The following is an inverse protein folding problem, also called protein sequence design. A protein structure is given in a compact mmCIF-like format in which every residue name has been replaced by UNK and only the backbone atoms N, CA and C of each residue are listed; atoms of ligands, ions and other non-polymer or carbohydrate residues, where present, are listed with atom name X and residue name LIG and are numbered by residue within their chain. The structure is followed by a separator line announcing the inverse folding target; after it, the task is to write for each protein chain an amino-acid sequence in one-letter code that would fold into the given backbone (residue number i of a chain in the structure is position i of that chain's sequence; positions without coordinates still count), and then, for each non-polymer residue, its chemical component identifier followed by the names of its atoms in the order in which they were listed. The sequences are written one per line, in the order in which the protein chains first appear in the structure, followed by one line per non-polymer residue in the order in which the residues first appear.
data_IF_225999615862
#
_entry.id   IF_225999615862
#
_cell.length_a   1.000
_cell.length_b   1.000
_cell.length_c   1.000
_cell.angle_alpha   90.00
_cell.angle_beta   90.00
_cell.angle_gamma   90.00
#
_symmetry.space_group_name_H-M   'P 1'
#
loop_
_entity.id
_entity.type
_entity.pdbx_description
1 polymer ?
#
# COMPACT_ATOMS: atom_id res chain seq x y z
N UNK A 1 -14.28 54.80 -47.05
CA UNK A 1 -14.01 55.84 -46.69
C UNK A 1 -15.02 56.70 -45.84
N UNK A 2 -15.21 56.72 -44.81
CA UNK A 2 -15.45 58.12 -44.42
C UNK A 2 -14.90 58.05 -42.65
N UNK A 3 -15.05 59.12 -42.48
CA UNK A 3 -13.26 59.68 -41.49
C UNK A 3 -14.26 60.49 -39.73
N UNK A 4 -14.03 59.97 -39.05
CA UNK A 4 -14.25 60.63 -37.61
C UNK A 4 -15.27 61.06 -36.94
N UNK A 5 -15.59 61.46 -35.53
CA UNK A 5 -15.08 61.67 -34.48
C UNK A 5 -15.22 60.86 -33.26
N UNK A 6 -14.10 61.17 -32.46
CA UNK A 6 -13.92 60.90 -30.76
C UNK A 6 -14.61 61.98 -30.20
N UNK A 7 -15.18 61.72 -29.19
CA UNK A 7 -15.23 62.09 -28.19
C UNK A 7 -15.07 61.61 -26.75
N UNK A 8 -14.00 62.34 -26.00
CA UNK A 8 -13.26 62.05 -24.71
C UNK A 8 -14.02 62.19 -23.34
N UNK A 9 -13.81 61.86 -22.64
CA UNK A 9 -13.87 61.73 -20.85
C UNK A 9 -14.24 63.16 -20.46
N UNK A 10 -14.32 62.87 -18.55
CA UNK A 10 -13.68 62.69 -17.43
C UNK A 10 -14.29 61.92 -16.25
N UNK A 11 -14.04 60.53 -15.77
CA UNK A 11 -12.90 60.73 -14.94
C UNK A 11 -13.53 61.97 -13.61
N UNK A 12 -13.48 60.98 -12.35
CA UNK A 12 -13.27 61.16 -10.79
C UNK A 12 -13.79 60.13 -10.01
N UNK A 13 -12.35 59.28 -9.32
CA UNK A 13 -12.24 59.76 -8.11
C UNK A 13 -12.89 58.63 -6.51
N UNK A 14 -12.57 57.50 -6.93
CA UNK A 14 -11.45 57.01 -5.31
C UNK A 14 -12.35 56.89 -4.27
N UNK A 15 -12.03 56.41 -2.92
CA UNK A 15 -12.72 55.22 -2.41
C UNK A 15 -13.08 55.74 -0.83
N UNK A 16 -13.65 55.00 -0.11
CA UNK A 16 -14.23 55.13 1.29
C UNK A 16 -13.70 53.44 2.36
N UNK A 17 -12.98 53.89 3.06
CA UNK A 17 -12.46 52.27 3.97
C UNK A 17 -13.42 51.83 5.14
N UNK A 18 -13.28 50.68 5.24
CA UNK A 18 -13.35 49.79 6.59
C UNK A 18 -14.51 50.12 7.71
N UNK A 19 -15.00 49.13 8.13
CA UNK A 19 -15.56 48.96 9.68
C UNK A 19 -15.81 47.53 10.02
N UNK A 20 -14.45 47.05 10.96
CA UNK A 20 -14.33 45.78 11.46
C UNK A 20 -15.43 45.95 13.20
N UNK A 21 -16.11 44.76 13.19
CA UNK A 21 -17.23 45.21 14.54
C UNK A 21 -16.23 44.32 14.99
N UNK A 22 -16.08 44.16 16.42
CA UNK A 22 -15.50 43.45 17.49
C UNK A 22 -16.83 43.13 18.10
N UNK A 23 -16.65 41.87 19.13
CA UNK A 23 -17.82 41.50 19.47
C UNK A 23 -17.28 41.18 20.79
N UNK A 24 -17.50 41.64 21.83
CA UNK A 24 -17.03 41.59 23.30
C UNK A 24 -17.66 40.16 24.02
N UNK A 25 -16.19 39.95 25.07
CA UNK A 25 -16.34 38.63 25.78
C UNK A 25 -17.68 38.61 26.57
N UNK A 26 -17.75 37.71 27.29
CA UNK A 26 -18.40 37.40 28.30
C UNK A 26 -18.19 36.09 29.33
N UNK A 27 -17.81 36.67 30.52
CA UNK A 27 -17.21 36.20 31.42
C UNK A 27 -18.48 35.60 32.28
N UNK A 28 -18.34 34.14 32.50
CA UNK A 28 -18.94 33.57 33.74
C UNK A 28 -19.62 32.49 33.42
N UNK A 29 -19.07 31.11 34.49
CA UNK A 29 -19.43 30.25 35.35
C UNK A 29 -18.63 29.38 35.72
N UNK A 30 -18.87 28.95 37.16
CA UNK A 30 -18.12 27.69 37.86
C UNK A 30 -18.00 26.69 37.03
N UNK A 31 -17.23 25.57 37.85
CA UNK A 31 -17.03 24.11 38.54
C UNK A 31 -17.72 23.09 37.79
N UNK A 32 -17.41 21.73 38.17
CA UNK A 32 -16.97 20.93 39.13
C UNK A 32 -15.80 20.10 38.44
N UNK A 33 -14.90 19.43 39.46
CA UNK A 33 -14.30 18.12 39.91
C UNK A 33 -14.76 17.00 38.84
N UNK A 34 -14.22 15.64 38.35
CA UNK A 34 -14.76 14.80 37.90
C UNK A 34 -13.45 13.26 37.13
N UNK A 35 -12.77 12.97 38.50
CA UNK A 35 -12.27 11.62 38.00
C UNK A 35 -11.46 10.67 37.23
N UNK A 36 -10.73 10.25 37.81
CA UNK A 36 -9.21 9.04 37.02
C UNK A 36 -10.42 7.91 36.23
N UNK A 37 -9.36 7.86 35.07
CA UNK A 37 -9.43 6.80 34.75
C UNK A 37 -8.48 5.90 33.83
N UNK A 38 -8.02 4.78 34.55
CA UNK A 38 -7.13 3.85 34.61
C UNK A 38 -6.17 3.74 33.37
N UNK A 39 -4.83 3.66 33.44
CA UNK A 39 -4.20 3.26 32.59
C UNK A 39 -4.23 1.75 32.50
N UNK A 40 -4.71 1.16 31.33
CA UNK A 40 -4.67 -0.43 30.75
C UNK A 40 -2.94 -0.67 30.39
N UNK A 41 -2.52 -1.39 31.49
CA UNK A 41 -1.57 -1.96 30.79
C UNK A 41 -1.34 -3.24 30.42
N UNK A 42 -0.40 -3.21 29.23
CA UNK A 42 -1.07 -4.08 28.35
C UNK A 42 0.29 -5.23 28.95
N UNK A 43 -0.67 -6.26 29.13
CA UNK A 43 -0.05 -7.62 29.79
C UNK A 43 0.41 -8.55 28.85
N UNK A 44 1.55 -8.86 28.79
CA UNK A 44 2.83 -9.62 27.52
C UNK A 44 2.48 -11.28 27.92
N UNK A 45 2.06 -11.82 29.25
CA UNK A 45 2.04 -12.92 29.92
C UNK A 45 0.64 -13.62 28.51
N UNK A 46 -0.57 -12.95 28.92
CA UNK A 46 -1.44 -13.63 28.41
C UNK A 46 -1.48 -14.02 27.07
N UNK A 47 -0.42 -13.21 26.09
CA UNK A 47 -0.11 -13.76 24.56
C UNK A 47 0.83 -14.83 24.53
N UNK A 48 1.77 -15.16 25.64
CA UNK A 48 2.93 -16.32 26.00
C UNK A 48 1.71 -17.59 25.89
N UNK A 49 0.73 -17.38 26.78
CA UNK A 49 0.36 -18.38 27.04
C UNK A 49 -0.44 -18.93 25.58
N UNK A 50 -1.11 -18.16 25.21
CA UNK A 50 -1.90 -18.10 23.89
C UNK A 50 -1.05 -19.19 23.00
N UNK A 51 0.45 -18.71 22.40
CA UNK A 51 1.21 -18.93 21.73
C UNK A 51 1.43 -20.46 22.09
N UNK A 52 1.82 -21.01 23.57
CA UNK A 52 2.03 -22.46 23.92
C UNK A 52 1.27 -23.47 23.54
N UNK A 53 -0.10 -22.76 23.93
CA UNK A 53 -1.49 -23.92 23.77
C UNK A 53 -1.43 -24.25 22.40
N UNK A 54 -1.27 -23.49 20.80
CA UNK A 54 -1.61 -23.58 19.95
C UNK A 54 0.06 -24.68 19.33
N UNK A 55 1.07 -24.58 20.00
CA UNK A 55 2.32 -25.56 19.60
C UNK A 55 1.59 -26.97 19.92
N UNK A 56 0.92 -26.91 21.09
CA UNK A 56 0.36 -28.61 20.99
C UNK A 56 -0.61 -29.36 20.18
N UNK A 57 -1.09 -28.39 18.76
CA UNK A 57 -2.13 -29.01 18.08
C UNK A 57 -1.67 -29.43 16.64
N UNK A 58 -0.21 -29.45 16.61
CA UNK A 58 0.60 -29.94 15.09
C UNK A 58 0.97 -31.15 15.35
N UNK A 59 0.91 -31.83 16.26
CA UNK A 59 1.30 -33.13 16.53
C UNK A 59 0.89 -34.47 15.42
N UNK A 60 -0.16 -34.19 14.83
CA UNK A 60 -1.07 -35.51 13.99
C UNK A 60 -0.58 -35.62 12.72
N UNK A 61 0.27 -35.26 11.93
CA UNK A 61 0.33 -35.40 10.55
C UNK A 61 1.03 -36.56 10.05
N UNK A 62 1.04 -37.56 10.18
CA UNK A 62 1.82 -38.50 9.25
C UNK A 62 1.78 -38.12 7.94
N UNK A 63 3.50 -37.99 6.98
CA UNK A 63 3.40 -38.25 5.93
C UNK A 63 4.76 -39.25 5.33
N UNK A 64 3.94 -40.13 4.09
CA UNK A 64 4.93 -41.76 3.71
C UNK A 64 5.52 -40.91 2.38
N UNK A 65 6.94 -41.08 2.16
CA UNK A 65 7.33 -40.70 1.22
C UNK A 65 8.14 -42.09 0.65
N UNK A 66 8.72 -42.44 -0.90
CA UNK A 66 9.51 -43.41 -1.33
C UNK A 66 11.18 -42.80 -1.54
N UNK A 67 11.68 -43.37 -1.82
CA UNK A 67 13.19 -43.38 -2.23
C UNK A 67 13.15 -43.16 -3.44
N UNK A 68 14.68 -42.81 -4.12
CA UNK A 68 16.34 -42.41 -3.96
C UNK A 68 17.08 -42.26 -4.95
N UNK A 69 17.75 -41.65 -4.66
CA UNK A 69 19.56 -41.68 -5.68
C UNK A 69 20.20 -40.72 -6.62
N UNK A 70 21.68 -40.65 -5.93
CA UNK A 70 22.52 -39.38 -6.19
C UNK A 70 23.85 -39.72 -6.89
N UNK A 71 25.30 -39.56 -7.24
CA UNK A 71 25.28 -37.98 -7.34
C UNK A 71 26.74 -38.01 -8.74
N UNK A 72 27.23 -36.65 -8.77
CA UNK A 72 28.66 -36.47 -8.42
C UNK A 72 28.42 -35.05 -8.77
N UNK A 73 29.39 -33.89 -8.63
CA UNK A 73 30.46 -33.68 -7.83
C UNK A 73 31.43 -32.44 -8.44
N UNK A 74 32.35 -32.14 -7.47
CA UNK A 74 33.32 -30.94 -7.64
C UNK A 74 32.75 -29.72 -6.41
N UNK A 75 34.16 -28.80 -5.87
CA UNK A 75 34.05 -28.12 -5.22
C UNK A 75 35.01 -27.16 -5.82
N UNK A 76 34.74 -25.79 -5.22
CA UNK A 76 36.33 -24.71 -5.53
C UNK A 76 36.00 -23.91 -3.94
N UNK A 77 36.73 -23.85 -3.45
CA UNK A 77 36.96 -22.83 -2.02
C UNK A 77 37.49 -21.33 -2.40
N UNK A 78 36.49 -20.58 -1.51
CA UNK A 78 37.40 -19.00 -1.29
C UNK A 78 36.62 -18.80 -0.31
N UNK A 79 37.67 -18.25 0.50
CA UNK A 79 37.83 -17.21 1.99
C UNK A 79 37.21 -16.13 2.35
N UNK A 80 36.45 -16.21 2.93
CA UNK A 80 36.23 -15.12 4.36
C UNK A 80 34.76 -14.07 4.40
N UNK A 81 33.54 -14.70 4.73
CA UNK A 81 32.85 -13.91 4.93
C UNK A 81 31.70 -14.41 5.75
N UNK A 82 31.33 -13.66 7.25
CA UNK A 82 30.47 -14.22 8.29
C UNK A 82 29.38 -15.13 7.60
N UNK A 83 29.25 -16.68 8.08
CA UNK A 83 28.92 -17.21 7.78
C UNK A 83 27.67 -17.47 8.58
N UNK A 84 26.44 -17.53 8.32
CA UNK A 84 25.29 -18.07 9.06
C UNK A 84 24.87 -19.65 8.63
N UNK A 85 25.93 -20.04 7.97
CA UNK A 85 26.12 -21.46 7.36
C UNK A 85 26.42 -22.93 8.80
N UNK A 86 26.58 -23.03 9.27
CA UNK A 86 27.02 -24.12 10.01
C UNK A 86 25.46 -24.75 10.52
N UNK A 87 24.43 -24.15 10.65
CA UNK A 87 23.18 -24.50 11.53
C UNK A 87 22.63 -26.20 10.78
N UNK A 88 22.64 -24.84 9.50
CA UNK A 88 21.36 -25.53 7.89
C UNK A 88 22.08 -26.90 7.30
N UNK A 89 23.50 -26.77 7.27
CA UNK A 89 24.24 -28.33 6.97
C UNK A 89 24.19 -29.65 7.84
N UNK A 90 23.97 -29.79 9.03
CA UNK A 90 23.60 -30.93 10.18
C UNK A 90 22.39 -31.02 10.29
N UNK A 91 21.28 -30.76 9.06
CA UNK A 91 19.94 -31.53 8.78
C UNK A 91 19.84 -32.31 7.97
N UNK A 92 20.51 -32.46 6.85
CA UNK A 92 20.21 -32.51 6.07
C UNK A 92 20.58 -34.85 6.39
N UNK A 93 21.60 -34.99 6.84
CA UNK A 93 22.36 -36.56 7.47
C UNK A 93 21.10 -37.26 8.52
N UNK A 94 19.65 -36.44 9.34
CA UNK A 94 19.44 -37.24 10.53
C UNK A 94 18.11 -38.66 9.42
N UNK A 95 19.02 -39.93 9.50
CA UNK A 95 17.74 -40.84 8.86
C UNK A 95 18.03 -41.55 10.48
N UNK A 96 16.82 -40.75 11.51
CA UNK A 96 16.37 -41.35 12.70
C UNK A 96 14.86 -41.48 12.25
N UNK A 97 14.19 -41.67 13.55
CA UNK A 97 12.65 -41.76 13.86
C UNK A 97 12.46 -40.72 14.14
N UNK A 98 11.04 -40.10 13.56
CA UNK A 98 10.43 -38.98 13.97
C UNK A 98 10.57 -38.47 15.64
N UNK A 99 10.92 -39.10 16.16
CA UNK A 99 10.97 -39.00 18.01
C UNK A 99 11.82 -39.08 18.18
N UNK A 100 13.12 -39.07 17.17
CA UNK A 100 14.67 -39.32 17.65
C UNK A 100 14.80 -37.70 17.17
N UNK A 101 14.52 -37.52 16.39
CA UNK A 101 14.14 -35.84 15.09
C UNK A 101 14.25 -34.91 16.19
N UNK A 102 12.83 -35.04 16.67
CA UNK A 102 12.06 -33.90 18.15
C UNK A 102 12.45 -33.73 18.85
N UNK A 103 13.30 -34.83 19.45
CA UNK A 103 13.94 -34.96 20.27
C UNK A 103 15.66 -33.95 20.13
N UNK A 104 16.14 -34.10 18.93
CA UNK A 104 17.74 -33.48 18.86
C UNK A 104 17.09 -31.71 18.36
N UNK A 105 15.71 -31.63 17.82
CA UNK A 105 15.16 -30.39 17.42
C UNK A 105 14.89 -29.62 19.10
N UNK A 106 14.81 -30.21 20.02
CA UNK A 106 14.17 -29.36 20.77
C UNK A 106 15.43 -29.13 21.67
N UNK A 107 16.52 -30.21 21.61
CA UNK A 107 17.68 -30.18 22.57
C UNK A 107 18.71 -28.42 21.39
N UNK A 108 18.38 -28.44 20.58
CA UNK A 108 19.10 -27.42 19.51
C UNK A 108 18.28 -26.15 19.61
N UNK A 109 17.26 -26.21 20.18
CA UNK A 109 16.22 -25.01 20.59
C UNK A 109 16.42 -24.52 21.91
N UNK A 110 16.99 -25.63 22.84
CA UNK A 110 17.46 -24.90 24.42
C UNK A 110 18.16 -24.61 24.38
N UNK A 111 19.56 -25.50 23.51
CA UNK A 111 20.80 -24.45 23.50
C UNK A 111 21.11 -23.28 22.81
N UNK A 112 20.00 -23.42 21.77
CA UNK A 112 20.21 -21.97 20.82
C UNK A 112 19.45 -20.90 22.23
N UNK A 113 18.32 -20.90 23.05
CA UNK A 113 18.15 -20.51 24.02
C UNK A 113 19.04 -19.87 24.90
N UNK A 114 19.95 -20.67 25.56
CA UNK A 114 20.77 -20.39 26.22
C UNK A 114 22.01 -19.97 26.04
N UNK A 115 22.52 -19.39 24.54
CA UNK A 115 23.61 -18.99 24.00
C UNK A 115 23.09 -18.12 23.69
N UNK A 116 21.78 -17.70 23.72
CA UNK A 116 21.35 -16.19 22.89
C UNK A 116 20.55 -15.50 24.16
N UNK A 117 20.63 -15.85 25.69
CA UNK A 117 20.35 -15.30 26.56
C UNK A 117 19.40 -13.79 26.43
N UNK A 118 18.15 -13.25 26.96
CA UNK A 118 17.21 -12.44 26.55
C UNK A 118 18.37 -10.81 27.20
N UNK A 119 19.56 -11.28 28.06
CA UNK A 119 20.30 -10.45 28.58
C UNK A 119 21.49 -9.90 27.09
N UNK A 120 21.68 -10.95 26.51
CA UNK A 120 22.95 -10.95 25.65
C UNK A 120 22.17 -10.47 24.40
N UNK A 121 21.13 -10.57 23.85
CA UNK A 121 20.04 -10.06 23.04
C UNK A 121 19.86 -8.75 23.27
N UNK A 122 19.88 -8.46 24.61
CA UNK A 122 19.28 -6.90 24.95
C UNK A 122 20.94 -6.11 24.96
N UNK A 123 22.01 -6.83 25.52
CA UNK A 123 23.52 -6.06 25.40
C UNK A 123 24.12 -5.58 23.94
N UNK A 124 23.53 -6.73 23.20
CA UNK A 124 23.51 -6.95 21.57
C UNK A 124 23.18 -5.37 20.79
N UNK A 125 21.74 -5.39 21.30
CA UNK A 125 21.09 -4.20 20.80
C UNK A 125 21.07 -2.64 21.24
N UNK A 126 21.74 -2.61 22.59
CA UNK A 126 22.47 -1.65 23.06
C UNK A 126 23.65 -1.67 22.34
N UNK A 127 24.55 -2.56 22.18
CA UNK A 127 25.37 -2.14 21.61
C UNK A 127 25.47 -1.32 20.57
N UNK A 128 24.15 -1.89 19.52
CA UNK A 128 24.26 -1.32 18.26
C UNK A 128 23.89 -0.33 18.54
N UNK A 129 22.80 0.35 19.16
CA UNK A 129 22.34 1.70 19.32
C UNK A 129 23.84 2.61 19.96
N UNK A 130 24.91 2.12 20.02
CA UNK A 130 25.57 3.22 20.82
C UNK A 130 26.99 2.69 20.15
N UNK A 131 26.51 2.85 18.82
CA UNK A 131 27.97 3.08 17.35
C UNK A 131 27.52 3.92 17.00
N UNK A 132 28.04 5.37 17.42
CA UNK A 132 27.97 6.48 16.81
C UNK A 132 28.06 6.69 14.92
N UNK A 133 28.48 5.30 14.34
CA UNK A 133 28.53 5.58 13.17
C UNK A 133 27.44 4.31 12.40
N UNK A 134 27.00 4.25 12.79
CA UNK A 134 25.24 4.06 12.09
C UNK A 134 24.80 5.18 11.09
N UNK A 135 24.89 5.66 10.09
CA UNK A 135 24.06 6.47 8.98
C UNK A 135 22.91 6.18 9.54
N UNK A 136 22.35 7.10 9.63
CA UNK A 136 20.84 7.98 9.93
C UNK A 136 20.32 6.53 8.56
N UNK A 137 19.52 5.41 8.60
CA UNK A 137 19.04 5.08 7.52
C UNK A 137 17.86 5.79 7.20
N UNK A 138 18.15 6.71 6.33
CA UNK A 138 16.92 7.27 6.24
C UNK A 138 15.91 6.39 5.04
N UNK A 139 15.14 6.21 4.85
CA UNK A 139 14.38 5.63 4.48
C UNK A 139 14.41 6.65 3.05
N UNK A 140 15.43 5.92 1.81
CA UNK A 140 15.75 6.76 1.07
C UNK A 140 14.66 6.47 0.09
N UNK A 141 13.62 7.35 0.08
CA UNK A 141 12.95 7.64 -0.86
C UNK A 141 13.15 8.24 -2.09
N UNK A 142 12.77 6.95 -2.96
CA UNK A 142 13.83 6.48 -4.28
C UNK A 142 13.74 8.15 -5.43
N UNK A 143 12.89 8.81 -4.76
CA UNK A 143 12.73 10.06 -5.59
C UNK A 143 14.26 10.82 -5.63
N UNK A 144 15.28 10.37 -4.98
CA UNK A 144 16.88 11.45 -5.03
C UNK A 144 17.67 10.83 -5.56
N UNK A 145 17.13 9.63 -6.73
CA UNK A 145 18.41 8.95 -7.33
C UNK A 145 17.71 9.77 -8.73
N UNK A 146 17.75 10.67 -8.85
CA UNK A 146 17.56 11.24 -10.61
C UNK A 146 18.14 12.72 -10.48
N UNK A 147 19.51 12.67 -11.34
CA UNK A 147 19.91 13.44 -12.04
C UNK A 147 19.10 14.04 -13.27
N UNK A 148 19.13 15.56 -12.59
CA UNK A 148 17.90 16.03 -13.45
C UNK A 148 19.07 16.90 -14.60
N UNK A 149 19.08 16.23 -15.80
CA UNK A 149 19.81 16.72 -17.23
C UNK A 149 18.65 17.72 -17.82
N UNK A 150 19.36 18.84 -17.83
CA UNK A 150 18.76 20.27 -18.30
C UNK A 150 18.00 19.92 -19.39
N UNK A 151 17.15 21.15 -19.68
CA UNK A 151 16.05 21.02 -20.56
C UNK A 151 15.94 20.41 -22.22
N UNK A 152 16.05 19.47 -22.50
CA UNK A 152 15.84 18.84 -23.58
C UNK A 152 14.47 19.53 -25.03
N UNK A 153 14.96 20.24 -25.75
CA UNK A 153 13.46 21.40 -26.44
C UNK A 153 12.61 20.74 -27.20
N UNK A 154 12.77 18.63 -26.55
CA UNK A 154 11.67 18.10 -27.75
C UNK A 154 11.78 16.84 -26.90
N UNK A 155 11.45 17.33 -25.36
CA UNK A 155 10.69 16.42 -24.73
C UNK A 155 9.53 15.59 -25.15
N UNK A 156 9.74 14.04 -25.30
CA UNK A 156 8.15 13.19 -25.64
C UNK A 156 7.79 11.95 -25.41
N UNK A 157 8.25 11.75 -24.00
CA UNK A 157 7.57 10.39 -23.36
C UNK A 157 7.63 9.69 -24.31
N UNK A 158 8.46 8.16 -23.64
CA UNK A 158 7.39 7.25 -24.77
C UNK A 158 6.41 6.49 -24.53
N UNK A 159 4.93 6.89 -25.67
CA UNK A 159 3.79 6.32 -25.72
C UNK A 159 3.60 5.03 -25.54
N UNK A 160 2.59 4.33 -25.78
CA UNK A 160 2.09 2.96 -25.60
C UNK A 160 2.24 1.80 -24.18
N UNK A 161 1.62 0.90 -24.22
CA UNK A 161 1.22 -0.08 -23.75
C UNK A 161 2.36 -1.48 -23.17
N UNK A 162 2.53 -2.14 -22.15
CA UNK A 162 3.54 -3.26 -21.71
C UNK A 162 2.58 -3.88 -20.76
N UNK A 163 3.02 -5.26 -20.81
CA UNK A 163 2.75 -6.21 -20.06
C UNK A 163 4.33 -6.38 -19.21
N UNK A 164 3.13 -6.61 -17.61
CA UNK A 164 3.85 -7.07 -16.56
C UNK A 164 3.29 -8.23 -16.08
N UNK A 165 4.09 -9.45 -15.93
CA UNK A 165 3.55 -10.51 -15.19
C UNK A 165 4.42 -10.37 -13.91
N UNK A 166 3.53 -11.21 -12.80
CA UNK A 166 4.09 -10.67 -11.42
C UNK A 166 2.71 -12.01 -10.72
N UNK A 167 3.93 -12.83 -9.99
CA UNK A 167 4.04 -14.38 -9.16
C UNK A 167 3.85 -14.21 -7.97
N UNK A 168 2.41 -14.37 -7.49
CA UNK A 168 2.17 -14.50 -6.25
C UNK A 168 1.70 -15.57 -5.31
N UNK A 169 1.85 -15.61 -4.19
CA UNK A 169 0.93 -16.66 -3.14
C UNK A 169 -0.48 -17.44 -3.62
N UNK A 170 -1.21 -16.67 -3.92
CA UNK A 170 -2.74 -17.36 -4.20
C UNK A 170 -2.86 -16.71 -5.96
N UNK A 171 -1.72 -16.49 -6.64
CA UNK A 171 -2.21 -16.63 -8.12
C UNK A 171 -1.36 -15.12 -9.07
N UNK A 172 -1.22 -15.63 -9.93
CA UNK A 172 -0.53 -14.73 -10.83
C UNK A 172 -1.31 -13.89 -11.46
N UNK A 173 -0.87 -12.22 -11.36
CA UNK A 173 -1.05 -10.92 -11.79
C UNK A 173 -0.49 -10.63 -13.19
N UNK A 174 -1.97 -10.29 -14.19
CA UNK A 174 -1.15 -9.72 -15.70
C UNK A 174 -1.63 -8.20 -15.36
N UNK A 175 -0.82 -7.58 -16.09
CA UNK A 175 -0.55 -5.97 -15.76
C UNK A 175 -0.51 -5.53 -17.08
N UNK A 176 -1.04 -4.76 -17.83
CA UNK A 176 -0.97 -4.13 -18.90
C UNK A 176 -0.96 -2.80 -18.84
N UNK A 177 -0.28 -1.88 -19.18
CA UNK A 177 0.20 -0.65 -18.76
C UNK A 177 0.72 0.26 -19.41
N UNK A 178 0.66 1.89 -19.21
CA UNK A 178 1.53 2.68 -20.27
C UNK A 178 0.99 3.95 -20.28
N UNK A 179 1.47 5.06 -21.00
CA UNK A 179 1.31 6.29 -21.06
C UNK A 179 0.59 6.28 -22.83
N UNK A 180 -0.84 6.06 -22.97
CA UNK A 180 -1.33 6.14 -24.33
C UNK A 180 -0.78 7.58 -24.48
N UNK A 181 -1.78 8.68 -23.86
CA UNK A 181 -1.39 10.07 -24.21
C UNK A 181 -0.46 11.06 -23.75
N UNK A 182 0.64 11.76 -23.85
CA UNK A 182 0.92 12.50 -23.00
C UNK A 182 0.40 13.98 -22.91
N UNK A 183 0.44 14.83 -21.61
CA UNK A 183 -0.57 15.69 -21.49
C UNK A 183 0.52 17.12 -22.49
N UNK A 184 -0.99 17.72 -22.51
CA UNK A 184 -0.31 19.03 -22.91
C UNK A 184 -0.82 19.95 -21.85
N UNK A 185 -0.43 21.51 -22.75
CA UNK A 185 -0.95 22.74 -21.64
C UNK A 185 -2.42 22.70 -21.68
N UNK A 186 -2.89 22.62 -22.62
CA UNK A 186 -4.66 22.92 -22.52
C UNK A 186 -5.08 21.21 -22.25
N UNK A 187 -4.48 20.19 -22.54
CA UNK A 187 -5.41 19.07 -22.40
C UNK A 187 -4.72 18.13 -21.57
N UNK A 188 -5.38 16.86 -20.95
CA UNK A 188 -4.75 15.91 -19.49
C UNK A 188 -4.37 14.79 -20.42
N UNK A 189 -2.91 14.31 -20.02
CA UNK A 189 -2.78 12.83 -20.68
C UNK A 189 -3.15 11.66 -20.10
N UNK A 190 -3.32 10.58 -20.79
CA UNK A 190 -3.99 9.30 -20.27
C UNK A 190 -3.14 7.89 -19.84
N UNK A 191 -3.44 7.73 -19.11
CA UNK A 191 -2.18 6.75 -18.30
C UNK A 191 -3.34 5.55 -18.55
N UNK A 192 -3.04 4.32 -19.28
CA UNK A 192 -3.67 3.06 -19.14
C UNK A 192 -3.36 2.12 -17.71
N UNK A 193 -4.13 1.50 -16.92
CA UNK A 193 -3.72 0.20 -17.06
C UNK A 193 -4.76 -0.94 -16.75
N UNK A 194 -4.44 -2.24 -16.83
CA UNK A 194 -5.60 -3.31 -16.32
C UNK A 194 -4.67 -4.12 -15.38
N UNK A 195 -5.20 -4.82 -14.49
CA UNK A 195 -4.63 -5.26 -13.31
C UNK A 195 -5.27 -6.46 -13.57
N UNK A 196 -5.35 -7.74 -14.23
CA UNK A 196 -5.74 -9.45 -14.22
C UNK A 196 -5.42 -10.08 -12.78
N UNK A 197 -6.18 -10.82 -11.85
CA UNK A 197 -5.51 -11.91 -10.97
C UNK A 197 -5.79 -13.34 -12.08
N UNK A 198 -5.06 -14.46 -11.99
CA UNK A 198 -5.61 -15.83 -12.35
C UNK A 198 -5.45 -16.44 -10.90
N UNK A 199 -6.40 -16.75 -9.91
CA UNK A 199 -6.38 -17.44 -8.70
C UNK A 199 -6.03 -18.58 -8.78
N UNK A 200 -5.27 -19.52 -7.50
CA UNK A 200 -4.79 -20.77 -7.12
C UNK A 200 -6.04 -21.28 -6.29
N UNK A 201 -5.70 -22.47 -6.19
CA UNK A 201 -6.30 -23.50 -5.03
C UNK A 201 -6.60 -22.48 -3.79
N UNK A 202 -5.01 -22.02 -3.33
CA UNK A 202 -4.60 -21.48 -1.95
C UNK A 202 -6.09 -20.34 -1.64
N UNK A 203 -6.93 -19.24 -2.70
CA UNK A 203 -7.97 -18.86 -2.55
C UNK A 203 -9.06 -19.80 -2.77
N UNK A 204 -8.88 -20.96 -2.24
CA UNK A 204 -10.10 -21.42 -2.17
C UNK A 204 -11.79 -21.22 -2.63
N UNK A 205 -12.75 -21.24 -2.14
CA UNK A 205 -13.93 -20.54 -2.46
C UNK A 205 -14.27 -19.33 -3.09
N UNK A 206 -13.05 -18.41 -2.65
CA UNK A 206 -13.30 -16.84 -2.50
C UNK A 206 -13.79 -16.15 -3.83
N UNK A 207 -14.30 -15.11 -3.52
CA UNK A 207 -15.18 -14.40 -4.86
C UNK A 207 -14.11 -13.23 -4.45
N UNK A 208 -13.31 -12.52 -5.33
CA UNK A 208 -12.06 -12.24 -5.51
C UNK A 208 -12.82 -10.50 -5.97
N UNK A 209 -12.47 -9.30 -5.76
CA UNK A 209 -12.59 -8.51 -6.43
C UNK A 209 -11.10 -7.55 -5.96
N UNK A 210 -10.91 -6.07 -6.76
CA UNK A 210 -10.06 -5.55 -6.61
C UNK A 210 -10.50 -4.07 -5.91
N UNK A 211 -9.53 -3.92 -4.50
CA UNK A 211 -9.64 -2.58 -4.18
C UNK A 211 -8.72 -2.11 -4.43
N UNK A 212 -8.91 -0.53 -4.90
CA UNK A 212 -7.62 0.98 -5.03
C UNK A 212 -7.48 1.13 -4.22
N UNK A 213 -6.44 2.22 -3.35
CA UNK A 213 -6.03 2.96 -3.19
C UNK A 213 -5.24 4.06 -3.58
N UNK A 214 -5.41 5.08 -3.55
CA UNK A 214 -4.28 6.33 -4.76
C UNK A 214 -4.34 7.34 -3.68
N UNK A 215 -2.87 7.88 -4.11
CA UNK A 215 -2.20 9.29 -3.79
C UNK A 215 -1.55 10.11 -4.95
N UNK A 216 -1.80 10.97 -5.08
CA UNK A 216 -1.34 12.32 -5.71
C UNK A 216 -0.22 13.68 -4.98
N UNK A 217 0.11 13.70 -5.68
CA UNK A 217 1.11 15.09 -5.63
C UNK A 217 1.93 15.51 -6.38
N UNK A 218 3.06 16.30 -6.07
CA UNK A 218 3.60 16.67 -7.30
C UNK A 218 5.05 16.17 -7.28
N UNK A 219 5.72 16.50 -8.68
CA UNK A 219 7.12 15.83 -8.55
C UNK A 219 8.48 16.60 -8.05
N UNK A 220 7.61 17.34 -7.07
CA UNK A 220 8.58 18.13 -6.01
C UNK A 220 8.40 17.60 -4.67
N UNK A 221 7.88 16.26 -4.00
CA UNK A 221 7.42 15.86 -3.08
C UNK A 221 6.33 15.98 -2.56
N UNK A 222 5.55 16.58 -2.06
CA UNK A 222 4.58 16.46 -1.61
C UNK A 222 3.29 15.98 -1.98
N UNK A 223 2.61 15.20 -0.70
CA UNK A 223 1.39 14.31 -1.47
C UNK A 223 0.22 15.02 -1.07
N UNK A 224 -0.77 15.47 -1.60
CA UNK A 224 -2.10 16.50 -1.52
C UNK A 224 -2.88 15.65 -0.78
N UNK A 225 -3.03 16.32 0.64
CA UNK A 225 -3.97 15.92 1.83
C UNK A 225 -4.52 16.54 1.84
N UNK A 226 -5.18 18.23 1.60
CA UNK A 226 -5.55 19.29 2.00
C UNK A 226 -6.90 19.46 1.02
N UNK A 227 -7.90 19.98 1.29
CA UNK A 227 -8.56 20.49 0.09
C UNK A 227 -8.61 21.69 -1.05
N UNK A 228 -7.43 22.44 -0.61
CA UNK A 228 -6.56 23.66 -0.85
C UNK A 228 -5.57 23.21 -2.01
N UNK A 229 -4.85 21.63 -2.05
CA UNK A 229 -4.29 21.19 -2.89
C UNK A 229 -5.21 20.83 -4.22
N UNK A 230 -4.54 21.12 -5.61
CA UNK A 230 -4.58 20.97 -6.84
C UNK A 230 -5.52 19.68 -7.04
N UNK A 231 -6.67 19.80 -7.71
CA UNK A 231 -7.43 18.76 -7.76
C UNK A 231 -8.15 17.74 -6.60
N UNK A 232 -7.72 18.50 -5.32
CA UNK A 232 -8.36 17.85 -4.56
C UNK A 232 -9.75 18.70 -3.94
N UNK A 233 -10.75 17.67 -4.06
CA UNK A 233 -12.32 18.13 -3.01
C UNK A 233 -12.22 18.54 -1.75
N UNK A 234 -13.30 19.26 -0.85
CA UNK A 234 -13.19 18.86 0.07
C UNK A 234 -13.43 17.36 1.11
N UNK A 235 -14.41 16.79 -0.02
CA UNK A 235 -14.80 15.76 0.10
C UNK A 235 -13.95 13.91 -0.38
N UNK A 236 -12.84 14.70 -0.81
CA UNK A 236 -11.77 13.75 -1.35
C UNK A 236 -10.97 14.03 -0.11
N UNK A 237 -10.27 15.37 0.20
CA UNK A 237 -9.41 15.64 1.38
C UNK A 237 -9.88 15.06 2.78
N UNK A 238 -11.37 15.25 2.94
CA UNK A 238 -11.76 14.48 4.66
C UNK A 238 -11.21 13.07 4.61
N UNK A 239 -11.39 12.27 3.54
CA UNK A 239 -11.05 11.12 3.22
C UNK A 239 -9.70 10.57 3.15
N UNK A 240 -9.06 11.41 3.18
CA UNK A 240 -7.52 11.16 2.89
C UNK A 240 -6.34 11.21 3.94
N UNK A 241 -5.95 10.32 4.21
CA UNK A 241 -4.96 9.48 5.48
C UNK A 241 -3.92 11.15 5.22
N UNK A 242 -3.08 11.33 6.78
CA UNK A 242 -2.10 12.43 6.48
C UNK A 242 -0.91 11.95 5.30
N UNK A 243 -0.98 10.99 5.18
CA UNK A 243 0.05 10.51 3.95
C UNK A 243 -0.81 9.97 2.48
N UNK A 244 -1.39 10.88 2.43
CA UNK A 244 -1.97 11.48 1.31
C UNK A 244 -2.75 10.29 0.70
N UNK A 245 -3.12 9.27 1.36
CA UNK A 245 -4.02 7.73 0.37
C UNK A 245 -5.84 8.56 1.17
N UNK A 246 -6.62 7.59 -0.22
CA UNK A 246 -7.66 7.39 0.20
C UNK A 246 -8.17 6.36 -0.94
N UNK A 247 -9.15 5.70 -0.63
CA UNK A 247 -9.70 4.71 -1.65
C UNK A 247 -10.12 5.22 -2.46
N UNK A 248 -9.79 5.17 -3.85
CA UNK A 248 -10.00 5.49 -4.77
C UNK A 248 -11.41 5.79 -5.59
N UNK A 249 -11.45 6.30 -6.71
CA UNK A 249 -12.92 6.59 -7.37
C UNK A 249 -14.25 5.96 -6.48
N UNK A 250 -14.30 5.84 -5.32
CA UNK A 250 -15.73 5.79 -4.34
C UNK A 250 -16.17 6.85 -4.61
N UNK A 251 -17.63 6.78 -4.95
CA UNK A 251 -18.62 7.63 -4.78
C UNK A 251 -19.12 7.01 -3.37
N UNK A 252 -19.56 7.82 -2.31
CA UNK A 252 -19.80 7.67 -0.79
C UNK A 252 -21.16 7.54 -0.73
N UNK A 253 -22.36 8.55 -1.77
CA UNK A 253 -23.52 8.31 -1.95
C UNK A 253 -23.76 6.86 -2.59
N UNK A 254 -23.50 6.70 -3.83
CA UNK A 254 -23.22 5.78 -4.68
C UNK A 254 -23.25 4.29 -4.22
N UNK A 255 -21.59 4.28 -4.00
CA UNK A 255 -20.38 2.90 -3.73
C UNK A 255 -20.77 2.64 -2.55
N UNK A 256 -21.88 1.90 -2.44
CA UNK A 256 -21.69 1.31 -0.85
C UNK A 256 -21.04 0.36 -0.83
N UNK A 257 -19.94 -0.24 -1.28
CA UNK A 257 -18.53 -0.89 -1.14
C UNK A 257 -17.22 -0.02 -1.89
N UNK A 258 -16.32 -0.24 -1.10
CA UNK A 258 -14.91 -0.03 -1.74
C UNK A 258 -14.05 -0.48 -2.77
N UNK A 259 -14.67 -1.89 -3.27
CA UNK A 259 -14.55 -2.47 -4.43
C UNK A 259 -13.88 -1.30 -5.58
N UNK A 260 -13.21 -1.32 -6.58
CA UNK A 260 -12.80 -0.45 -7.55
C UNK A 260 -13.85 -0.79 -8.75
N UNK A 261 -14.55 0.43 -9.25
CA UNK A 261 -15.40 -0.15 -10.26
C UNK A 261 -16.31 -0.74 -9.39
N UNK A 262 -17.45 -0.75 -8.31
CA UNK A 262 -18.42 -1.94 -8.39
C UNK A 262 -19.29 -0.96 -7.31
N UNK A 263 -20.39 -1.33 -6.89
CA UNK A 263 -21.30 -0.96 -6.47
C UNK A 263 -22.34 -2.14 -5.59
N UNK A 264 -23.02 -1.50 -4.33
CA UNK A 264 -23.89 -2.88 -4.07
C UNK A 264 -25.19 -2.43 -4.59
N UNK A 265 -26.15 -3.38 -5.47
CA UNK A 265 -27.17 -3.09 -5.67
C UNK A 265 -28.31 -3.29 -4.35
N UNK A 266 -29.73 -3.46 -4.62
CA UNK A 266 -30.75 -2.81 -3.40
C UNK A 266 -30.52 -4.48 -2.44
N UNK A 267 -30.33 -5.64 -3.49
CA UNK A 267 -29.97 -6.61 -2.81
C UNK A 267 -28.96 -6.88 -1.65
N UNK A 268 -28.17 -6.15 -1.44
CA UNK A 268 -26.63 -6.35 -1.08
C UNK A 268 -25.73 -6.61 -2.05
N UNK A 269 -25.76 -6.92 -3.16
CA UNK A 269 -24.76 -7.73 -4.39
C UNK A 269 -23.89 -7.11 -4.41
N UNK A 270 -22.82 -7.18 -4.68
CA UNK A 270 -21.54 -6.88 -5.66
C UNK A 270 -21.99 -6.68 -7.10
N UNK A 271 -21.65 -5.69 -7.51
CA UNK A 271 -22.28 -5.55 -9.35
C UNK A 271 -21.23 -4.45 -10.08
N UNK A 272 -21.02 -4.97 -11.14
CA UNK A 272 -20.01 -4.27 -11.74
C UNK A 272 -20.14 -3.09 -12.49
N UNK A 273 -19.70 -1.77 -12.54
CA UNK A 273 -19.96 -0.76 -13.05
C UNK A 273 -19.53 -0.75 -14.33
N UNK A 274 -18.82 -1.64 -15.05
CA UNK A 274 -17.65 -1.99 -16.51
C UNK A 274 -16.70 -1.90 -16.57
N UNK A 275 -15.43 -1.53 -15.28
CA UNK A 275 -14.44 -1.49 -15.57
C UNK A 275 -13.62 -2.07 -14.24
N UNK A 276 -14.62 -3.40 -13.69
CA UNK A 276 -13.73 -4.35 -12.87
C UNK A 276 -14.73 -5.26 -13.30
N UNK A 277 -14.46 -6.51 -12.90
CA UNK A 277 -15.04 -7.62 -12.17
C UNK A 277 -14.58 -8.69 -11.38
N UNK A 278 -15.66 -9.12 -10.83
CA UNK A 278 -15.29 -10.46 -9.52
C UNK A 278 -14.81 -11.92 -10.80
N UNK A 279 -14.42 -12.18 -9.64
CA UNK A 279 -13.56 -13.69 -10.27
C UNK A 279 -13.48 -15.26 -9.11
N UNK A 280 -12.87 -15.94 -9.56
CA UNK A 280 -12.96 -17.12 -8.65
C UNK A 280 -11.83 -17.95 -8.93
N UNK A 281 -11.14 -19.00 -8.21
CA UNK A 281 -10.39 -20.35 -8.40
C UNK A 281 -11.51 -20.99 -9.52
N UNK A 282 -10.73 -21.63 -10.54
CA UNK A 282 -11.83 -22.24 -11.65
C UNK A 282 -12.67 -22.11 -12.13
N UNK A 283 -12.94 -20.74 -11.92
CA UNK A 283 -14.15 -19.48 -12.59
C UNK A 283 -14.02 -18.62 -13.47
N UNK A 284 -14.08 -17.09 -13.56
CA UNK A 284 -13.41 -16.50 -14.63
C UNK A 284 -12.42 -15.41 -13.03
N UNK A 285 -11.28 -15.13 -14.22
CA UNK A 285 -10.53 -14.06 -13.63
C UNK A 285 -11.04 -12.76 -12.88
N UNK A 286 -10.53 -12.31 -12.21
CA UNK A 286 -11.15 -11.34 -11.53
C UNK A 286 -10.29 -9.96 -11.98
N UNK A 287 -10.81 -9.08 -12.31
CA UNK A 287 -9.80 -8.32 -13.15
C UNK A 287 -10.44 -6.12 -12.87
N UNK A 288 -9.73 -5.82 -12.72
CA UNK A 288 -9.78 -4.25 -12.79
C UNK A 288 -9.12 -3.44 -14.48
N UNK A 289 -9.77 -2.36 -14.68
CA UNK A 289 -8.89 -1.59 -15.85
C UNK A 289 -9.20 0.08 -15.27
N UNK A 290 -8.37 0.81 -15.40
CA UNK A 290 -8.27 2.54 -15.18
C UNK A 290 -7.58 3.32 -16.11
N UNK A 291 -8.14 4.23 -16.16
CA UNK A 291 -7.16 5.41 -17.31
C UNK A 291 -7.32 6.70 -16.75
N UNK A 292 -6.31 6.97 -15.18
CA UNK A 292 -6.66 7.84 -14.70
C UNK A 292 -5.88 8.96 -15.50
N UNK A 293 -5.81 10.32 -15.35
CA UNK A 293 -5.19 11.32 -16.00
C UNK A 293 -4.37 11.59 -16.03
N UNK A 294 -3.54 12.18 -16.60
CA UNK A 294 -2.04 12.65 -16.44
C UNK A 294 -1.75 13.70 -16.35
N UNK A 295 -1.59 14.56 -15.25
CA UNK A 295 -1.51 16.02 -15.16
C UNK A 295 0.19 16.67 -14.75
N UNK A 296 0.39 17.76 -15.64
CA UNK A 296 1.82 18.92 -15.44
C UNK A 296 1.83 19.89 -14.61
N UNK A 297 2.17 19.98 -13.34
CA UNK A 297 3.52 18.88 -13.18
C UNK A 297 2.66 17.65 -12.14
N UNK A 298 2.57 16.51 -11.83
CA UNK A 298 1.87 15.37 -10.85
C UNK A 298 2.68 13.94 -10.76
N UNK A 299 2.78 13.54 -9.88
CA UNK A 299 2.67 12.38 -9.53
C UNK A 299 1.05 11.64 -8.86
N UNK A 300 1.51 10.56 -9.57
CA UNK A 300 0.80 9.51 -8.75
C UNK A 300 0.79 8.31 -8.55
N UNK A 301 0.39 8.04 -7.18
CA UNK A 301 0.65 6.27 -6.45
C UNK A 301 -0.22 5.74 -6.65
N UNK A 302 -0.50 4.30 -6.70
CA UNK A 302 -1.68 3.58 -6.44
C UNK A 302 -1.33 1.74 -5.87
N UNK A 303 -1.85 1.78 -4.92
CA UNK A 303 -1.89 -0.02 -4.34
C UNK A 303 -2.99 -0.58 -4.87
N UNK A 304 -3.46 -1.60 -5.69
CA UNK A 304 -4.24 -2.38 -6.28
C UNK A 304 -4.45 -4.04 -5.37
N UNK A 305 -5.20 -3.79 -4.92
CA UNK A 305 -5.10 -4.95 -3.47
C UNK A 305 -6.53 -6.26 -4.20
N UNK A 306 -6.24 -7.51 -4.49
CA UNK A 306 -7.12 -8.43 -4.63
C UNK A 306 -7.70 -8.65 -3.80
N UNK A 307 -9.05 -8.91 -3.36
CA UNK A 307 -9.82 -9.20 -1.69
C UNK A 307 -10.60 -10.34 -2.03
N UNK A 308 -10.82 -10.97 -1.12
CA UNK A 308 -11.96 -11.35 -0.95
C UNK A 308 -13.71 -10.49 -0.61
N UNK A 309 -14.69 -10.88 -1.50
CA UNK A 309 -15.64 -9.64 -1.49
C UNK A 309 -15.79 -9.26 -0.10
N UNK A 310 -16.41 -10.72 0.47
CA UNK A 310 -17.22 -11.00 1.81
C UNK A 310 -16.11 -10.74 2.82
N UNK A 311 -15.20 -11.23 3.09
CA UNK A 311 -14.01 -10.77 4.13
C UNK A 311 -13.31 -10.32 4.47
N UNK A 312 -12.58 -9.60 3.00
CA UNK A 312 -11.66 -8.42 3.25
C UNK A 312 -10.20 -8.95 2.49
N UNK A 313 -10.27 -10.47 2.88
CA UNK A 313 -9.32 -11.31 2.65
C UNK A 313 -8.32 -10.73 1.42
N UNK A 314 -6.84 -10.39 1.79
CA UNK A 314 -5.97 -9.84 0.91
C UNK A 314 -5.14 -11.25 0.49
N UNK A 315 -5.69 -11.29 -1.56
CA UNK A 315 -4.78 -12.03 -2.20
C UNK A 315 -3.41 -11.32 -2.87
N UNK A 316 -3.06 -10.40 -2.92
CA UNK A 316 -1.99 -9.64 -3.23
C UNK A 316 -2.11 -8.57 -3.53
N UNK A 317 -1.19 -7.49 -2.81
CA UNK A 317 -1.41 -6.13 -3.77
C UNK A 317 -0.22 -5.66 -4.75
N UNK A 318 -1.02 -4.40 -5.63
CA UNK A 318 0.17 -4.77 -6.94
C UNK A 318 0.01 -3.00 -6.69
N UNK A 319 1.43 -2.46 -6.45
CA UNK A 319 1.64 -1.11 -6.36
C UNK A 319 2.34 -0.57 -7.85
N UNK A 320 2.03 0.60 -8.28
CA UNK A 320 2.08 0.95 -9.39
C UNK A 320 1.75 2.70 -9.28
N UNK A 321 2.27 3.04 -10.36
CA UNK A 321 2.20 4.90 -10.38
C UNK A 321 2.92 5.50 -11.61
N UNK A 322 3.00 7.17 -11.63
CA UNK A 322 3.61 7.42 -12.55
C UNK A 322 4.16 8.99 -12.19
N UNK A 323 4.82 9.72 -12.72
CA UNK A 323 5.37 10.88 -12.83
C UNK A 323 5.21 11.95 -13.85
N UNK A 324 5.24 13.07 -13.75
CA UNK A 324 4.97 14.02 -14.93
C UNK A 324 5.47 14.96 -14.74
N UNK A 325 6.10 15.94 -15.40
CA UNK A 325 6.85 17.14 -15.15
C UNK A 325 7.69 17.33 -16.45
N UNK A 326 6.46 18.24 -17.33
CA UNK A 326 7.17 18.86 -18.78
C UNK A 326 8.31 20.21 -18.53
N UNK A 327 8.61 20.83 -17.57
CA UNK A 327 9.45 21.75 -17.54
C UNK A 327 10.85 21.34 -16.75
N UNK A 328 10.52 20.32 -16.06
CA UNK A 328 11.93 19.37 -15.41
C UNK A 328 12.04 18.09 -17.37
N UNK A 329 11.22 17.97 -17.98
CA UNK A 329 11.91 17.25 -19.08
C UNK A 329 11.50 15.69 -18.50
N UNK A 330 10.30 15.43 -17.49
CA UNK A 330 10.68 14.61 -16.94
C UNK A 330 9.04 13.63 -16.88
N UNK A 331 9.43 12.24 -17.52
CA UNK A 331 8.05 11.21 -17.32
C UNK A 331 8.70 9.94 -16.22
N UNK A 332 8.37 9.60 -15.73
CA UNK A 332 8.54 8.01 -14.92
C UNK A 332 7.21 7.65 -14.56
N UNK A 333 7.42 6.23 -14.72
CA UNK A 333 6.35 5.31 -14.98
C UNK A 333 7.16 4.12 -13.89
N UNK A 334 5.85 3.75 -12.74
CA UNK A 334 6.79 3.09 -12.04
C UNK A 334 6.33 1.69 -12.53
N UNK A 335 7.52 0.95 -12.62
CA UNK A 335 6.93 -0.45 -12.92
C UNK A 335 5.73 -1.32 -11.72
N UNK A 336 5.03 -1.76 -12.05
CA UNK A 336 4.05 -3.11 -11.36
C UNK A 336 4.87 -3.90 -10.10
N UNK A 337 4.29 -3.62 -9.32
CA UNK A 337 5.43 -4.57 -8.59
C UNK A 337 4.43 -5.27 -7.74
N UNK A 338 4.40 -6.71 -7.21
CA UNK A 338 3.91 -6.80 -5.86
C UNK A 338 4.50 -6.57 -4.54
N UNK A 339 3.41 -6.16 -3.50
CA UNK A 339 4.23 -5.56 -2.35
C UNK A 339 4.47 -7.00 -1.36
N UNK A 340 5.22 -7.22 -1.18
CA UNK A 340 5.40 -8.02 -0.04
C UNK A 340 5.15 -7.52 1.70
N UNK A 341 4.24 -8.77 2.56
CA UNK A 341 4.22 -8.58 3.62
C UNK A 341 5.65 -7.47 4.43
N UNK A 342 4.49 -6.75 5.28
CA UNK A 342 5.16 -5.80 6.31
C UNK A 342 5.83 -4.43 5.42
N UNK A 343 5.46 -4.02 4.03
CA UNK A 343 5.85 -3.48 3.35
C UNK A 343 4.83 -2.14 4.06
N UNK A 344 5.45 -0.69 4.31
CA UNK A 344 4.62 0.39 4.96
C UNK A 344 3.42 1.12 4.14
N UNK A 345 3.73 0.57 2.64
CA UNK A 345 2.67 1.44 1.87
C UNK A 345 1.48 0.38 2.05
N UNK A 346 1.01 -0.77 2.57
CA UNK A 346 0.36 -1.89 2.56
C UNK A 346 -0.04 -1.25 4.18
N UNK A 347 0.87 -0.75 5.10
CA UNK A 347 0.06 0.28 6.54
C UNK A 347 -0.88 1.09 5.92
N UNK A 348 -0.26 2.26 5.03
CA UNK A 348 -0.52 3.34 4.97
C UNK A 348 -2.24 3.20 3.43
N UNK A 349 -2.23 2.15 2.78
CA UNK A 349 -3.83 1.86 2.16
C UNK A 349 -4.58 1.28 3.26
N UNK A 350 -3.90 0.25 4.41
CA UNK A 350 -5.07 -0.18 5.38
C UNK A 350 -5.69 1.51 6.27
N UNK A 351 -5.05 1.90 6.51
CA UNK A 351 -5.32 3.47 7.02
C UNK A 351 -6.32 4.00 6.61
N UNK A 352 -6.22 4.13 4.90
CA UNK A 352 -7.42 4.32 3.82
C UNK A 352 -8.45 3.81 3.76
N UNK A 353 -8.35 2.51 3.83
CA UNK A 353 -9.70 1.63 4.10
C UNK A 353 -10.22 1.98 5.13
N UNK A 354 -9.18 1.89 6.18
CA UNK A 354 -9.97 2.49 7.56
C UNK A 354 -11.16 3.18 8.04
N UNK A 355 -9.90 4.85 7.37
CA UNK A 355 -10.80 5.91 7.26
C UNK A 355 -12.16 5.55 6.29
N UNK A 356 -12.06 4.87 5.04
CA UNK A 356 -13.29 4.99 4.61
C UNK A 356 -14.30 4.04 4.97
N UNK A 357 -14.36 2.91 5.74
CA UNK A 357 -15.06 1.92 6.41
C UNK A 357 -15.59 2.96 7.45
N UNK A 358 -14.88 3.76 8.65
CA UNK A 358 -15.73 5.06 8.94
C UNK A 358 -16.51 6.05 8.86
N UNK A 359 -15.90 6.67 7.54
CA UNK A 359 -16.23 7.68 7.41
C UNK A 359 -18.02 7.79 6.27
N UNK A 360 -17.67 6.66 5.40
CA UNK A 360 -18.55 6.52 4.05
C UNK A 360 -19.28 5.11 4.42
N UNK A 361 -18.40 4.32 4.66
CA UNK A 361 -19.53 3.24 4.68
C UNK A 361 -21.01 3.09 6.23
N UNK A 362 -22.24 2.78 5.32
CA UNK A 362 -22.79 2.87 6.24
C UNK A 362 -22.70 1.67 6.63
N UNK A 363 -24.09 0.59 7.82
CA UNK A 363 -23.49 -0.71 8.51
C UNK A 363 -24.11 -1.66 7.22
N UNK A 364 -23.21 -2.77 6.78
CA UNK A 364 -23.00 -3.24 5.78
C UNK A 364 -22.72 -3.21 4.37
N UNK A 365 -22.26 -1.96 3.97
CA UNK A 365 -21.69 -1.67 3.08
C UNK A 365 -20.34 -1.28 2.89
N UNK A 366 -19.90 -1.70 4.08
CA UNK A 366 -18.08 -1.89 4.24
C UNK A 366 -17.74 -2.88 3.87
N UNK A 367 -15.88 -3.13 3.61
CA UNK A 367 -15.55 -4.33 4.21
C UNK A 367 -15.41 -4.55 5.34
N UNK A 368 -16.09 -5.12 6.00
CA UNK A 368 -16.21 -5.25 7.74
C UNK A 368 -15.33 -5.57 8.46
N UNK A 369 -14.30 -5.91 7.45
CA UNK A 369 -12.69 -6.00 8.27
C UNK A 369 -11.77 -5.45 7.14
N UNK A 370 -10.71 -4.74 7.51
CA UNK A 370 -9.71 -4.11 6.94
C UNK A 370 -8.76 -5.43 6.20
N UNK A 371 -8.90 -5.20 5.26
CA UNK A 371 -7.72 -6.49 4.52
C UNK A 371 -6.65 -6.83 5.29
N UNK A 372 -6.66 -8.14 6.09
CA UNK A 372 -5.62 -9.04 6.72
C UNK A 372 -4.33 -9.33 5.13
N UNK A 373 -3.57 -9.11 5.42
CA UNK A 373 -2.08 -9.60 4.57
C UNK A 373 -2.10 -10.85 5.50
N UNK A 374 -2.45 -11.79 4.45
CA UNK A 374 -2.10 -13.24 4.70
C UNK A 374 -0.46 -13.31 3.97
N UNK A 375 0.82 -14.41 4.24
CA UNK A 375 1.44 -14.48 3.73
C UNK A 375 1.41 -15.17 2.10
#
# INVERSE_FOLDING_TARGET
MERVEVQKVPSSTSPVTSQIKRVQSHDHSEEPEGELQQDKTFDLGEQLERSARLSHNLANISVTTPNSSTPNGVAIQSKTEMSIQPLWRNISSISGSATQNSQLFRQKITQFQQENTTSKIAAKQQQLHHNPKSTPVTLKDSSSTIRRCASNPSFSPSLGRKNTNLKGTYGEFKVEHGLDKAPTKSEYGEYYIKIEMTPNDKTGSSEIGFLQTARRGTSAGNWSTKASDAGMTKERAERTTKSGWRVDRADPGKDKTPLYGMTKNKSGKVVSRGNAQTGKFKGSNPWMWDTPGVLDPTAMQFVATAIDVSTGTSFGAVLWGFEYDSSSSHYQEQTPTLLSSGNALLKQRDEAIDKWNKSVATPGSGIDQAPTITE
#
